data_IF_980741776827
#
_entry.id   IF_980741776827
#
_cell.length_a   1.000
_cell.length_b   1.000
_cell.length_c   1.000
_cell.angle_alpha   90.00
_cell.angle_beta   90.00
_cell.angle_gamma   90.00
#
_symmetry.space_group_name_H-M   'P 1'
#
loop_
_entity.id
_entity.type
_entity.pdbx_description
1 polymer ?
#
# COMPACT_ATOMS: atom_id res chain seq x y z
N UNK A 1 31.46 20.57 -16.54
CA UNK A 1 30.96 20.32 -15.67
C UNK A 1 29.30 20.72 -14.90
N UNK A 2 28.36 19.76 -15.25
CA UNK A 2 27.22 20.45 -14.77
C UNK A 2 27.09 20.62 -13.40
N UNK A 3 26.85 21.58 -12.65
CA UNK A 3 26.85 21.51 -10.97
C UNK A 3 25.83 20.70 -10.73
N UNK A 4 26.09 19.61 -9.85
CA UNK A 4 24.57 18.41 -9.95
C UNK A 4 23.08 19.60 -9.08
N UNK A 5 23.33 20.58 -8.35
CA UNK A 5 22.87 21.53 -7.67
C UNK A 5 21.97 22.39 -8.78
N UNK A 6 21.71 22.66 -9.67
CA UNK A 6 21.30 23.03 -11.10
C UNK A 6 20.34 21.74 -11.57
N UNK A 7 21.05 20.81 -11.52
CA UNK A 7 19.65 19.42 -12.23
C UNK A 7 18.94 19.12 -11.25
N UNK A 8 19.43 19.18 -9.73
CA UNK A 8 18.24 19.18 -8.32
C UNK A 8 17.06 20.43 -8.51
N UNK A 9 17.37 21.53 -8.68
CA UNK A 9 17.09 22.51 -8.86
C UNK A 9 15.92 22.30 -10.26
N UNK A 10 16.12 22.08 -10.99
CA UNK A 10 15.22 21.83 -12.06
C UNK A 10 13.94 21.00 -12.31
N UNK A 11 14.98 19.67 -11.80
CA UNK A 11 13.76 18.71 -11.52
C UNK A 11 12.66 19.27 -10.59
N UNK A 12 13.31 19.68 -9.69
CA UNK A 12 11.98 20.44 -8.22
C UNK A 12 11.06 21.13 -8.81
N UNK A 13 11.01 22.27 -9.66
CA UNK A 13 10.71 23.20 -10.35
C UNK A 13 9.75 22.46 -11.66
N UNK A 14 10.37 21.64 -12.25
CA UNK A 14 9.56 20.78 -13.27
C UNK A 14 8.26 19.76 -12.64
N UNK A 15 8.65 19.56 -11.39
CA UNK A 15 7.68 18.45 -10.41
C UNK A 15 6.18 19.61 -10.15
N UNK A 16 7.18 20.28 -9.82
CA UNK A 16 6.08 21.34 -8.88
C UNK A 16 4.95 21.52 -10.17
N UNK A 17 6.00 22.15 -11.23
CA UNK A 17 4.49 22.94 -12.54
C UNK A 17 3.97 21.26 -12.92
N UNK A 18 4.51 20.26 -12.73
CA UNK A 18 3.60 19.40 -13.16
C UNK A 18 2.14 18.86 -12.16
N UNK A 19 2.46 19.02 -10.75
CA UNK A 19 1.66 19.05 -9.77
C UNK A 19 0.46 20.48 -9.86
N UNK A 20 0.88 21.56 -10.32
CA UNK A 20 -0.09 22.77 -10.61
C UNK A 20 -1.29 21.89 -11.49
N UNK A 21 -0.78 21.23 -12.31
CA UNK A 21 -2.01 21.21 -13.47
C UNK A 21 -2.85 20.04 -13.02
N UNK A 22 -2.74 19.58 -11.80
CA UNK A 22 -3.58 19.13 -11.10
C UNK A 22 -3.81 17.68 -12.17
N UNK A 23 -2.93 17.08 -12.19
CA UNK A 23 -3.45 15.51 -12.91
C UNK A 23 -4.10 14.47 -12.39
N UNK A 24 -4.71 14.20 -13.39
CA UNK A 24 -5.92 13.28 -12.49
C UNK A 24 -5.03 11.86 -12.15
N UNK A 25 -5.15 11.57 -11.07
CA UNK A 25 -4.58 10.65 -10.23
C UNK A 25 -4.80 8.93 -11.31
N UNK A 26 -3.50 8.13 -10.68
CA UNK A 26 -3.81 6.64 -11.64
C UNK A 26 -4.28 6.32 -11.06
N UNK A 27 -4.54 4.51 -11.34
CA UNK A 27 -4.97 3.51 -10.76
C UNK A 27 -3.97 2.78 -9.90
N UNK A 28 -3.87 2.74 -8.33
CA UNK A 28 -2.81 1.70 -7.91
C UNK A 28 -3.50 0.49 -8.37
N UNK A 29 -2.35 -0.01 -9.11
CA UNK A 29 -1.73 -1.40 -9.98
C UNK A 29 -1.93 -2.53 -8.56
N UNK A 30 -1.14 -1.85 -7.65
CA UNK A 30 -0.64 -2.91 -6.35
C UNK A 30 -1.81 -3.35 -5.63
N UNK A 31 -2.97 -2.72 -5.22
CA UNK A 31 -4.44 -3.08 -5.15
C UNK A 31 -5.42 -3.24 -6.04
N UNK A 32 -4.80 -3.00 -7.13
CA UNK A 32 -6.25 -2.91 -8.17
C UNK A 32 -7.61 -1.51 -7.83
N UNK A 33 -6.61 -0.52 -7.34
CA UNK A 33 -8.20 0.72 -6.89
C UNK A 33 -8.92 0.66 -6.03
N UNK A 34 -8.52 -0.97 -4.97
CA UNK A 34 -9.66 -1.11 -3.56
C UNK A 34 -9.03 -0.83 -2.42
N UNK A 35 -7.55 0.31 -2.56
CA UNK A 35 -7.28 0.78 -1.11
C UNK A 35 -6.80 -0.23 -0.55
N UNK A 36 -6.94 -1.47 -0.31
CA UNK A 36 -6.50 -2.29 0.76
C UNK A 36 -6.12 -3.66 -0.02
N UNK A 37 -5.50 -4.69 0.52
CA UNK A 37 -4.78 -5.50 0.07
C UNK A 37 -4.84 -6.88 1.29
N UNK A 38 -5.28 -8.05 0.82
CA UNK A 38 -5.45 -9.15 1.63
C UNK A 38 -4.79 -8.95 2.20
N UNK A 39 -4.95 -9.78 3.79
CA UNK A 39 -3.75 -10.11 5.01
C UNK A 39 -3.61 -11.31 4.73
N UNK A 40 -2.15 -11.53 4.03
CA UNK A 40 -1.60 -12.40 3.81
C UNK A 40 -1.71 -13.74 5.14
N UNK A 41 -1.24 -12.81 6.31
CA UNK A 41 -1.26 -13.64 7.58
C UNK A 41 -2.28 -14.38 7.80
N UNK A 42 -3.86 -14.07 7.40
CA UNK A 42 -4.92 -14.77 7.68
C UNK A 42 -5.64 -15.34 6.45
N UNK A 43 -4.94 -15.13 5.40
CA UNK A 43 -5.86 -15.34 4.20
C UNK A 43 -7.40 -14.43 4.10
N UNK A 44 -6.93 -13.82 4.36
CA UNK A 44 -8.47 -12.57 3.85
C UNK A 44 -9.70 -12.92 5.45
N UNK A 45 -9.51 -14.25 5.89
CA UNK A 45 -10.44 -14.57 6.93
C UNK A 45 -10.46 -13.65 8.40
N UNK A 46 -9.40 -12.81 8.64
CA UNK A 46 -9.17 -11.78 10.14
C UNK A 46 -9.46 -12.72 11.22
N UNK A 47 -9.13 -14.20 11.43
CA UNK A 47 -8.67 -15.16 12.64
C UNK A 47 -7.26 -15.06 12.29
N UNK A 48 -6.74 -15.83 13.64
CA UNK A 48 -5.35 -16.00 13.85
C UNK A 48 -5.18 -17.37 13.51
N UNK A 49 -4.50 -17.99 12.23
CA UNK A 49 -4.06 -19.68 12.09
C UNK A 49 -3.06 -19.59 12.28
N UNK A 50 -2.71 -21.13 12.98
CA UNK A 50 -1.44 -22.11 13.56
C UNK A 50 -1.75 -22.93 13.12
N UNK A 51 -0.60 -23.16 11.82
CA UNK A 51 -0.51 -24.50 10.95
C UNK A 51 -1.49 -24.49 10.13
N UNK A 52 -2.36 -25.36 9.74
CA UNK A 52 -3.32 -25.50 8.80
C UNK A 52 -4.56 -26.16 9.71
N UNK A 53 -4.37 -25.94 10.80
CA UNK A 53 -5.76 -26.25 11.75
C UNK A 53 -6.60 -24.61 12.09
N UNK A 54 -7.65 -24.08 11.47
CA UNK A 54 -8.41 -23.20 12.13
C UNK A 54 -8.81 -23.68 13.45
N UNK A 55 -8.15 -22.38 14.25
CA UNK A 55 -8.15 -23.10 16.09
C UNK A 55 -10.00 -22.63 16.72
N UNK A 56 -10.60 -23.37 15.94
CA UNK A 56 -12.25 -23.33 16.07
C UNK A 56 -12.70 -23.56 17.39
N UNK A 57 -12.39 -24.18 18.00
CA UNK A 57 -12.39 -25.40 19.18
C UNK A 57 -11.93 -24.88 20.29
N UNK A 58 -11.40 -23.90 20.77
CA UNK A 58 -11.09 -23.38 22.01
C UNK A 58 -11.67 -22.19 22.40
N UNK A 59 -12.99 -21.58 23.13
CA UNK A 59 -13.46 -20.40 24.03
C UNK A 59 -12.58 -19.75 24.30
N UNK A 60 -11.20 -19.76 24.33
CA UNK A 60 -10.14 -18.69 24.84
C UNK A 60 -9.70 -17.95 24.03
N UNK A 61 -10.31 -16.64 24.19
CA UNK A 61 -9.57 -15.41 24.42
C UNK A 61 -9.40 -14.98 22.80
N UNK A 62 -10.21 -13.97 22.09
CA UNK A 62 -9.36 -13.49 21.15
C UNK A 62 -8.62 -13.80 20.17
N UNK A 63 -9.83 -14.56 19.05
CA UNK A 63 -9.02 -15.52 17.62
C UNK A 63 -8.69 -14.37 16.79
N UNK A 64 -8.61 -13.00 17.15
CA UNK A 64 -8.59 -11.83 15.94
C UNK A 64 -6.94 -12.16 15.48
N UNK A 65 -6.58 -12.06 14.35
CA UNK A 65 -5.97 -12.05 13.86
C UNK A 65 -4.90 -10.40 13.87
N UNK A 66 -3.91 -10.64 15.01
CA UNK A 66 -3.27 -9.30 15.49
C UNK A 66 -2.43 -8.75 14.32
N UNK A 67 -2.35 -9.25 13.38
CA UNK A 67 -1.37 -8.43 12.45
C UNK A 67 -2.79 -7.60 11.75
N UNK A 68 -3.82 -8.00 11.36
CA UNK A 68 -5.09 -6.96 10.65
C UNK A 68 -5.67 -6.25 11.35
N UNK A 69 -5.89 -6.73 12.77
CA UNK A 69 -6.53 -6.90 13.90
C UNK A 69 -8.18 -7.16 13.80
N UNK A 70 -8.17 -8.47 13.11
CA UNK A 70 -9.34 -8.92 12.64
C UNK A 70 -10.18 -8.87 11.79
N UNK A 71 -9.69 -7.11 10.93
CA UNK A 71 -10.00 -6.67 8.99
C UNK A 71 -10.12 -7.68 8.13
N UNK A 72 -9.55 -8.95 8.50
CA UNK A 72 -8.86 -9.82 7.35
C UNK A 72 -7.96 -8.83 5.99
N UNK A 73 -7.73 -7.77 5.85
CA UNK A 73 -6.94 -6.59 5.20
C UNK A 73 -6.00 -5.92 5.90
N UNK A 74 -5.16 -5.06 5.30
CA UNK A 74 -4.24 -4.31 4.99
C UNK A 74 -4.69 -2.93 3.85
N UNK A 75 -4.39 -1.74 4.36
CA UNK A 75 -3.90 -0.98 3.78
C UNK A 75 -2.51 -0.91 3.14
N UNK A 76 -3.08 -0.30 1.53
CA UNK A 76 -2.30 -0.53 0.61
C UNK A 76 -1.16 0.71 0.60
N UNK A 77 -0.10 0.10 0.89
CA UNK A 77 1.56 0.99 1.46
C UNK A 77 1.37 1.52 0.12
N UNK A 78 1.30 1.29 -1.18
CA UNK A 78 1.53 2.15 -2.45
C UNK A 78 0.59 3.09 -2.53
N UNK A 79 -0.71 3.10 -2.29
CA UNK A 79 -1.08 4.38 -2.37
C UNK A 79 -2.23 4.86 -1.16
N UNK A 80 -1.96 4.10 0.36
CA UNK A 80 -2.37 4.92 1.67
C UNK A 80 -3.41 4.46 1.91
N UNK A 81 -4.47 3.69 1.62
CA UNK A 81 -5.64 3.46 1.71
C UNK A 81 -6.61 4.20 0.09
N UNK A 82 -6.40 4.94 -0.55
CA UNK A 82 -6.73 5.88 -1.56
C UNK A 82 -7.12 4.54 -2.90
N UNK A 83 -6.76 3.97 -3.16
CA UNK A 83 -6.98 3.05 -4.25
C UNK A 83 -6.10 3.74 -5.35
N UNK A 84 -5.96 5.00 -5.37
CA UNK A 84 -4.81 6.09 -6.58
C UNK A 84 -4.06 6.02 -6.30
N UNK A 85 -3.42 6.67 -7.22
CA UNK A 85 -1.45 7.35 -6.93
C UNK A 85 -1.57 8.83 -7.81
N UNK A 86 -0.79 9.54 -7.22
CA UNK A 86 -0.81 10.74 -8.33
C UNK A 86 0.38 10.68 -9.35
N UNK A 87 0.09 10.65 -10.19
CA UNK A 87 0.70 10.44 -11.53
C UNK A 87 2.60 10.89 -11.52
N UNK A 88 2.76 11.98 -10.68
CA UNK A 88 4.36 12.42 -10.81
C UNK A 88 4.73 11.80 -9.54
N UNK A 89 4.26 10.70 -8.87
CA UNK A 89 5.11 9.45 -7.92
C UNK A 89 5.66 8.51 -9.04
N UNK A 90 4.94 8.54 -9.91
CA UNK A 90 6.35 7.54 -11.02
C UNK A 90 5.41 6.02 -10.26
N UNK A 91 6.44 4.98 -11.07
CA UNK A 91 5.74 3.73 -10.49
C UNK A 91 6.33 3.17 -9.09
N UNK A 92 5.21 2.64 -8.50
CA UNK A 92 5.43 1.85 -7.00
C UNK A 92 6.82 1.24 -7.03
N UNK A 93 7.68 1.44 -6.00
CA UNK A 93 9.06 0.74 -6.03
C UNK A 93 8.49 -0.62 -5.90
N UNK A 94 9.21 -1.90 -6.57
CA UNK A 94 8.58 -3.06 -6.61
C UNK A 94 9.34 -3.76 -5.40
N UNK A 95 9.02 -4.11 -4.48
CA UNK A 95 9.53 -4.46 -3.34
C UNK A 95 9.76 -5.86 -3.36
N UNK A 96 10.87 -6.32 -4.06
CA UNK A 96 11.46 -7.38 -3.60
C UNK A 96 12.05 -7.51 -2.49
N UNK A 97 11.11 -8.80 -1.19
CA UNK A 97 11.76 -9.02 -0.30
C UNK A 97 11.02 -9.92 0.53
#
# INVERSE_FOLDING_TARGET
MVDSSSADFTRRIEQAWLISKQPRPIVCSSCNSKGHIECKWCAGTGFFILGDNMLCEVPSRNTTCIICTGKGSMCCSHCQGTGFRAKWLGEPPTNTS
#
